data_IF_126434019016
#
_entry.id   IF_126434019016
#
_cell.length_a   1.000
_cell.length_b   1.000
_cell.length_c   1.000
_cell.angle_alpha   90.00
_cell.angle_beta   90.00
_cell.angle_gamma   90.00
#
_symmetry.space_group_name_H-M   'P 1'
#
loop_
_entity.id
_entity.type
_entity.pdbx_description
1 polymer ?
#
# COMPACT_ATOMS: atom_id res chain seq x y z
N UNK A 1 7.55 30.02 -3.33
CA UNK A 1 7.04 30.46 -4.61
C UNK A 1 5.84 30.18 -5.56
N UNK A 2 6.06 28.91 -6.24
CA UNK A 2 4.56 28.39 -6.51
C UNK A 2 3.19 28.62 -6.34
N UNK A 3 3.16 28.24 -4.91
CA UNK A 3 1.61 28.28 -3.96
C UNK A 3 0.95 29.86 -4.64
N UNK A 4 1.96 30.91 -4.29
CA UNK A 4 1.38 32.19 -4.73
C UNK A 4 1.28 32.95 -5.87
N UNK A 5 2.30 32.30 -7.08
CA UNK A 5 1.62 32.11 -8.16
C UNK A 5 0.51 31.39 -8.83
N UNK A 6 0.29 30.77 -8.54
CA UNK A 6 -1.10 29.71 -8.94
C UNK A 6 -2.03 30.43 -8.23
N UNK A 7 -2.27 30.75 -6.74
CA UNK A 7 -3.73 31.50 -6.37
C UNK A 7 -3.52 32.97 -6.92
N UNK A 8 -2.68 33.33 -7.63
CA UNK A 8 -2.76 34.56 -8.45
C UNK A 8 -3.08 34.87 -9.84
N UNK A 9 -2.88 33.61 -10.47
CA UNK A 9 -3.31 33.02 -11.99
C UNK A 9 -4.64 32.50 -11.63
N UNK A 10 -4.87 31.62 -10.81
CA UNK A 10 -6.32 31.44 -10.42
C UNK A 10 -7.12 32.67 -10.09
N UNK A 11 -7.26 33.48 -9.46
CA UNK A 11 -7.91 34.61 -9.33
C UNK A 11 -7.63 35.55 -10.92
N UNK A 12 -7.18 35.64 -11.19
CA UNK A 12 -7.22 36.36 -12.63
C UNK A 12 -8.06 35.48 -13.47
N UNK A 13 -8.42 33.99 -13.67
CA UNK A 13 -9.08 33.28 -14.68
C UNK A 13 -10.30 33.31 -14.24
N UNK A 14 -10.55 32.91 -12.64
CA UNK A 14 -11.73 33.19 -12.05
C UNK A 14 -12.83 34.12 -12.34
N UNK A 15 -13.36 34.61 -12.87
CA UNK A 15 -13.93 35.98 -12.55
C UNK A 15 -15.18 35.50 -11.83
N UNK A 16 -16.35 35.93 -11.08
CA UNK A 16 -17.22 35.18 -9.92
C UNK A 16 -18.53 35.01 -11.03
N UNK A 17 -18.51 33.86 -10.85
CA UNK A 17 -19.88 32.81 -11.69
C UNK A 17 -20.85 33.21 -10.73
N UNK A 18 -21.88 33.32 -11.72
CA UNK A 18 -23.42 33.78 -11.35
C UNK A 18 -23.63 32.27 -10.79
N UNK A 19 -24.65 32.08 -9.89
CA UNK A 19 -24.42 30.78 -9.13
C UNK A 19 -25.63 29.69 -10.08
N UNK A 20 -26.21 30.00 -10.34
CA UNK A 20 -26.68 29.24 -11.34
C UNK A 20 -26.00 28.02 -12.97
N UNK A 21 -25.10 29.10 -13.24
CA UNK A 21 -24.17 28.79 -14.00
C UNK A 21 -22.62 27.51 -13.14
N UNK A 22 -22.42 28.30 -11.62
CA UNK A 22 -21.53 27.69 -11.18
C UNK A 22 -21.89 25.97 -10.78
N UNK A 23 -23.93 25.90 -10.26
CA UNK A 23 -24.04 24.74 -9.96
C UNK A 23 -24.09 23.86 -11.16
N UNK A 24 -24.65 24.19 -12.38
CA UNK A 24 -24.48 23.50 -13.66
C UNK A 24 -23.20 22.97 -14.29
N UNK A 25 -21.78 23.93 -13.81
CA UNK A 25 -20.27 23.15 -13.99
C UNK A 25 -20.48 22.43 -12.74
N UNK A 26 -20.40 22.37 -11.24
CA UNK A 26 -20.26 21.41 -10.12
C UNK A 26 -20.75 20.16 -11.09
N UNK A 27 -22.10 19.97 -11.42
CA UNK A 27 -22.68 18.77 -11.65
C UNK A 27 -22.13 18.12 -12.69
N UNK A 28 -21.96 18.53 -14.13
CA UNK A 28 -20.85 18.31 -15.05
C UNK A 28 -19.35 17.92 -14.57
N UNK A 29 -18.74 18.59 -13.89
CA UNK A 29 -17.59 18.17 -13.20
C UNK A 29 -17.27 16.51 -12.08
N UNK A 30 -18.90 16.75 -11.50
CA UNK A 30 -19.05 15.42 -10.54
C UNK A 30 -19.32 14.56 -11.51
N UNK A 31 -19.98 14.09 -12.45
CA UNK A 31 -20.12 13.12 -13.86
C UNK A 31 -18.63 13.04 -14.63
N UNK A 32 -17.88 13.79 -14.97
CA UNK A 32 -16.20 13.63 -15.53
C UNK A 32 -15.72 13.04 -14.22
N UNK A 33 -15.89 13.18 -13.43
CA UNK A 33 -14.56 12.94 -12.06
C UNK A 33 -15.84 11.69 -12.12
N UNK A 34 -16.04 11.18 -11.83
CA UNK A 34 -17.42 9.93 -11.71
C UNK A 34 -16.80 8.98 -12.68
N UNK A 35 -17.25 9.36 -14.41
CA UNK A 35 -16.77 8.58 -15.36
C UNK A 35 -15.12 8.14 -15.28
N UNK A 36 -14.11 9.40 -14.87
CA UNK A 36 -13.05 9.25 -14.69
C UNK A 36 -12.58 8.05 -13.68
N UNK A 37 -13.18 8.34 -12.47
CA UNK A 37 -12.63 7.24 -11.25
C UNK A 37 -13.34 6.05 -11.77
N UNK A 38 -14.40 5.84 -12.14
CA UNK A 38 -14.86 4.36 -12.60
C UNK A 38 -14.20 3.84 -13.36
N UNK A 39 -13.21 4.33 -14.87
CA UNK A 39 -12.50 3.75 -15.78
C UNK A 39 -11.06 3.85 -14.98
N UNK A 40 -10.80 4.50 -14.08
CA UNK A 40 -9.34 4.31 -13.40
C UNK A 40 -9.61 2.89 -12.17
N UNK A 41 -10.78 2.94 -11.57
CA UNK A 41 -10.92 1.62 -11.01
C UNK A 41 -10.99 0.32 -11.40
N UNK A 42 -12.09 0.54 -12.58
CA UNK A 42 -12.10 -0.91 -13.46
C UNK A 42 -10.35 -1.05 -14.02
N UNK A 43 -9.50 -0.47 -14.28
CA UNK A 43 -8.27 -0.36 -14.42
C UNK A 43 -7.67 -1.43 -13.57
N UNK A 44 -7.88 -0.34 -12.22
CA UNK A 44 -6.86 -0.98 -10.85
C UNK A 44 -7.32 -2.49 -10.51
N UNK A 45 -8.46 -2.78 -10.81
CA UNK A 45 -9.46 -4.29 -10.91
C UNK A 45 -9.01 -5.31 -11.45
N UNK A 46 -8.39 -4.82 -12.57
CA UNK A 46 -7.62 -5.37 -13.85
C UNK A 46 -6.47 -5.63 -13.82
N UNK A 47 -5.86 -5.32 -13.28
CA UNK A 47 -4.16 -5.11 -13.04
C UNK A 47 -4.00 -6.13 -11.75
N UNK A 48 -5.43 -5.91 -10.98
CA UNK A 48 -5.45 -6.97 -10.02
C UNK A 48 -5.59 -7.99 -10.05
N UNK A 49 -6.68 -8.65 -11.24
CA UNK A 49 -6.74 -10.18 -11.39
C UNK A 49 -5.80 -10.49 -12.01
N UNK A 50 -4.74 -9.64 -12.60
CA UNK A 50 -3.52 -10.39 -13.68
C UNK A 50 -2.19 -10.05 -12.37
N UNK A 51 -2.74 -10.50 -11.32
CA UNK A 51 -1.32 -10.64 -10.57
C UNK A 51 -0.57 -9.15 -10.62
N UNK A 52 -0.80 -8.62 -10.73
CA UNK A 52 0.13 -7.13 -10.86
C UNK A 52 -0.55 -6.28 -9.44
N UNK A 53 -0.77 -6.86 -8.53
CA UNK A 53 -1.65 -6.15 -7.54
C UNK A 53 -0.16 -5.48 -6.83
N UNK A 54 1.15 -6.39 -6.94
CA UNK A 54 2.38 -5.59 -6.05
C UNK A 54 2.46 -4.50 -7.35
N UNK A 55 2.44 -3.80 -7.48
CA UNK A 55 3.28 -2.67 -8.65
C UNK A 55 4.33 -2.82 -8.34
N UNK A 56 5.35 -2.88 -7.32
CA UNK A 56 6.67 -2.68 -7.62
C UNK A 56 7.35 -4.31 -7.92
N UNK A 57 6.78 -4.84 -8.06
CA UNK A 57 7.10 -6.50 -8.65
C UNK A 57 6.85 -5.78 -10.41
N UNK A 58 5.74 -5.57 -10.62
CA UNK A 58 5.84 -5.44 -12.41
C UNK A 58 6.92 -3.94 -12.74
N UNK A 59 7.14 -3.45 -11.68
CA UNK A 59 8.35 -2.25 -12.52
C UNK A 59 9.76 -2.47 -12.32
N UNK A 60 10.02 -4.01 -11.76
CA UNK A 60 11.09 -4.45 -11.59
C UNK A 60 12.23 -3.58 -10.31
N UNK A 61 11.55 -3.29 -9.26
CA UNK A 61 11.98 -2.34 -8.56
C UNK A 61 12.88 -3.49 -7.11
N UNK A 62 11.96 -4.44 -7.58
CA UNK A 62 12.02 -5.42 -6.48
C UNK A 62 13.13 -6.76 -6.62
N UNK A 63 13.97 -6.95 -6.19
CA UNK A 63 15.13 -8.16 -6.55
C UNK A 63 14.42 -9.42 -5.95
N UNK A 64 14.79 -10.50 -6.51
CA UNK A 64 13.82 -11.40 -6.29
C UNK A 64 14.65 -11.85 -4.99
N UNK A 65 15.52 -11.88 -4.65
CA UNK A 65 16.10 -11.82 -2.99
C UNK A 65 15.06 -11.41 -1.86
N UNK A 66 14.50 -9.84 -2.84
CA UNK A 66 13.66 -9.13 -1.52
C UNK A 66 12.23 -9.65 -1.60
N UNK A 67 11.90 -10.61 -2.60
CA UNK A 67 10.88 -11.13 -2.52
C UNK A 67 10.12 -12.18 -1.39
N UNK A 68 11.62 -12.98 -1.40
CA UNK A 68 11.82 -13.74 -0.11
C UNK A 68 11.84 -13.37 0.87
N UNK A 69 12.17 -12.21 1.16
CA UNK A 69 12.41 -11.51 2.49
C UNK A 69 11.63 -10.87 3.28
N UNK A 70 10.72 -11.48 4.61
CA UNK A 70 9.68 -10.74 4.93
C UNK A 70 9.92 -9.34 5.56
N UNK A 71 8.57 -8.69 5.12
CA UNK A 71 9.08 -7.47 5.23
C UNK A 71 9.34 -6.58 6.40
N UNK A 72 9.43 -7.37 7.58
CA UNK A 72 9.67 -6.70 8.74
C UNK A 72 11.70 -7.68 9.26
N UNK A 73 11.94 -8.25 8.47
CA UNK A 73 13.50 -8.46 7.92
C UNK A 73 13.55 -7.03 7.44
N UNK A 74 13.04 -6.80 6.58
CA UNK A 74 13.29 -5.45 5.11
C UNK A 74 13.82 -4.42 6.00
N UNK A 75 13.11 -4.20 6.74
CA UNK A 75 12.99 -3.32 8.03
C UNK A 75 14.04 -3.25 9.22
N UNK A 76 14.41 -4.57 9.85
CA UNK A 76 15.51 -4.54 10.35
C UNK A 76 16.67 -4.44 9.84
N UNK A 77 16.89 -5.00 8.80
CA UNK A 77 18.10 -4.63 7.93
C UNK A 77 17.95 -3.20 7.43
N UNK A 78 17.15 -2.55 7.49
CA UNK A 78 17.12 -0.66 6.90
C UNK A 78 17.67 -0.29 8.17
N UNK A 79 17.26 -0.51 9.30
CA UNK A 79 17.37 0.43 10.57
C UNK A 79 18.93 -0.15 11.18
N UNK A 80 19.49 -1.20 10.75
CA UNK A 80 20.30 -1.80 11.08
C UNK A 80 20.29 -3.01 12.24
N UNK A 81 18.83 -3.27 12.94
CA UNK A 81 18.91 -3.81 14.36
C UNK A 81 18.85 -5.44 13.61
N UNK A 82 19.98 -5.69 14.72
CA UNK A 82 20.87 -7.15 14.35
C UNK A 82 20.57 -8.58 15.51
N UNK A 83 18.84 -7.82 16.50
CA UNK A 83 18.25 -8.85 17.51
C UNK A 83 17.27 -8.20 17.10
N UNK A 84 15.70 -8.60 16.74
CA UNK A 84 14.31 -8.47 16.55
C UNK A 84 13.68 -9.71 16.69
N UNK A 85 12.61 -9.20 17.31
CA UNK A 85 11.71 -10.45 17.69
C UNK A 85 10.58 -9.86 16.58
N UNK A 86 10.01 -10.46 15.10
CA UNK A 86 8.93 -10.17 14.55
C UNK A 86 7.55 -11.10 14.75
N UNK A 87 6.96 -10.18 15.19
CA UNK A 87 5.38 -11.12 14.92
C UNK A 87 4.53 -10.43 14.06
N UNK A 88 4.47 -11.15 13.23
CA UNK A 88 3.02 -10.79 11.79
C UNK A 88 1.54 -10.96 12.37
N UNK A 89 0.89 -9.85 12.53
CA UNK A 89 -0.20 -9.82 12.44
C UNK A 89 -0.77 -9.68 11.45
N UNK A 90 -2.37 -10.66 11.07
CA UNK A 90 -2.54 -10.77 9.56
C UNK A 90 -4.30 -10.73 10.19
N UNK A 91 -4.93 -9.59 9.57
CA UNK A 91 -6.37 -9.48 10.15
C UNK A 91 -6.67 -9.88 11.73
N UNK A 92 -7.22 -10.74 12.10
CA UNK A 92 -7.17 -10.55 13.81
C UNK A 92 -6.80 -11.74 14.15
N UNK A 93 -5.85 -12.89 13.44
CA UNK A 93 -5.12 -13.74 13.57
C UNK A 93 -3.62 -13.71 13.83
N UNK A 94 -2.45 -14.11 14.92
CA UNK A 94 -1.36 -14.21 14.54
C UNK A 94 -1.11 -15.36 13.46
N UNK A 95 0.02 -15.04 12.63
CA UNK A 95 -0.32 -15.52 11.72
C UNK A 95 1.90 -16.38 11.83
N UNK A 96 2.47 -15.61 12.13
CA UNK A 96 4.07 -16.57 12.48
C UNK A 96 4.98 -15.31 13.20
N UNK A 97 5.99 -15.95 14.36
CA UNK A 97 6.88 -15.30 15.24
C UNK A 97 8.44 -16.10 14.32
N UNK A 98 9.08 -15.08 14.27
CA UNK A 98 10.20 -15.21 13.82
C UNK A 98 11.80 -14.55 14.58
N UNK A 99 12.70 -14.61 14.51
CA UNK A 99 13.57 -14.31 15.38
C UNK A 99 14.48 -13.83 14.46
N UNK A 100 14.74 -12.89 14.34
CA UNK A 100 16.20 -12.23 13.33
C UNK A 100 17.27 -12.18 14.52
N UNK A 101 18.42 -13.34 14.75
CA UNK A 101 19.18 -13.07 15.47
C UNK A 101 20.86 -12.75 14.16
N UNK A 102 21.63 -11.75 14.65
CA UNK A 102 22.35 -11.69 13.95
C UNK A 102 22.13 -11.50 12.19
N UNK A 103 21.57 -11.11 11.96
CA UNK A 103 20.92 -10.52 10.88
C UNK A 103 20.65 -11.94 9.98
N UNK A 104 20.17 -12.67 10.18
CA UNK A 104 19.82 -14.39 9.62
C UNK A 104 18.25 -14.68 10.67
N UNK A 105 17.56 -15.00 9.45
CA UNK A 105 16.28 -15.02 10.01
C UNK A 105 15.82 -16.76 10.49
N UNK A 106 15.64 -16.71 11.78
CA UNK A 106 15.73 -17.99 12.20
C UNK A 106 13.97 -18.48 12.60
N UNK A 107 13.71 -18.76 11.79
CA UNK A 107 12.40 -19.77 11.88
C UNK A 107 11.67 -20.81 12.74
N UNK A 108 11.75 -20.62 14.24
CA UNK A 108 10.77 -21.50 15.18
C UNK A 108 10.58 -22.91 14.42
N UNK A 109 10.77 -23.69 14.48
CA UNK A 109 10.46 -25.13 13.95
C UNK A 109 8.80 -25.28 14.54
N UNK A 110 8.05 -25.74 13.37
CA UNK A 110 6.69 -26.08 13.61
C UNK A 110 6.60 -26.41 15.19
N UNK A 111 5.77 -26.27 16.15
CA UNK A 111 6.11 -26.91 17.48
C UNK A 111 4.10 -28.07 17.20
N UNK A 112 4.93 -29.46 17.01
CA UNK A 112 4.34 -30.13 17.20
C UNK A 112 3.15 -30.58 18.40
N UNK A 113 2.22 -30.03 18.58
CA UNK A 113 1.69 -30.12 19.49
C UNK A 113 0.79 -31.15 19.19
N UNK A 114 0.75 -32.59 19.44
CA UNK A 114 -0.33 -33.74 19.50
C UNK A 114 0.70 -35.04 19.87
N UNK A 115 0.82 -35.12 21.59
CA UNK A 115 1.39 -35.88 21.71
C UNK A 115 1.42 -35.92 23.40
N UNK A 116 0.08 -36.31 24.22
CA UNK A 116 0.12 -36.91 25.09
C UNK A 116 -1.48 -36.23 26.13
N UNK A 117 -1.86 -37.39 25.24
CA UNK A 117 -3.83 -37.77 26.43
C UNK A 117 -3.76 -39.36 26.11
N UNK A 118 -4.00 -39.33 27.46
CA UNK A 118 -3.99 -41.28 28.26
C UNK A 118 -3.20 -42.10 28.79
N UNK A 119 -3.05 -42.49 29.76
CA UNK A 119 -4.34 -43.16 30.17
C UNK A 119 -4.67 -43.27 30.94
#
# INVERSE_FOLDING_TARGET
MVRWWIYKNVRKFMQPVEFEKAEKWKRRLALGYFLLAWNAFGLICYQYYQGRGDWAKAAGLKTEEDELMPVGAQFANMLGIQNAKVTRISGLRKVGEYEIKDGEIIRPAPSDSNSSETP
#
